data_IF_854256871619
#
_entry.id   IF_854256871619
#
_cell.length_a   1.000
_cell.length_b   1.000
_cell.length_c   1.000
_cell.angle_alpha   90.00
_cell.angle_beta   90.00
_cell.angle_gamma   90.00
#
_symmetry.space_group_name_H-M   'P 1'
#
loop_
_entity.id
_entity.type
_entity.pdbx_description
1 polymer ?
#
# COMPACT_ATOMS: atom_id res chain seq x y z
N UNK A 1 -18.13 -7.93 5.95
CA UNK A 1 -17.77 -6.82 4.71
C UNK A 1 -16.60 -7.30 4.62
N UNK A 2 -16.60 -8.16 3.76
CA UNK A 2 -15.23 -8.36 2.75
C UNK A 2 -14.73 -7.15 2.09
N UNK A 3 -13.59 -6.75 2.78
CA UNK A 3 -13.23 -4.95 2.47
C UNK A 3 -12.38 -5.02 0.94
N UNK A 4 -12.44 -6.32 0.27
CA UNK A 4 -11.46 -6.31 -0.50
C UNK A 4 -9.78 -6.17 -0.54
N UNK A 5 -9.54 -5.84 0.78
CA UNK A 5 -7.92 -5.51 1.21
C UNK A 5 -7.15 -6.65 0.48
N UNK A 6 -6.14 -6.14 0.22
CA UNK A 6 -5.03 -6.85 -0.80
C UNK A 6 -3.92 -7.25 1.17
N UNK A 7 -3.88 -8.96 1.17
CA UNK A 7 -3.00 -8.99 2.15
C UNK A 7 -1.73 -9.88 1.90
N UNK A 8 -0.20 -9.55 2.75
CA UNK A 8 0.95 -10.05 2.47
C UNK A 8 1.05 -10.74 3.77
N UNK A 9 0.89 -11.77 4.24
CA UNK A 9 1.71 -12.19 5.44
C UNK A 9 0.32 -11.27 6.50
N UNK A 10 1.24 -11.08 6.98
CA UNK A 10 0.91 -10.20 8.62
C UNK A 10 0.28 -8.38 8.21
N UNK A 11 0.68 -8.02 6.86
CA UNK A 11 0.38 -7.08 5.87
C UNK A 11 -0.60 -6.87 5.20
N UNK A 12 -1.25 -5.67 5.54
CA UNK A 12 -2.61 -4.92 5.14
C UNK A 12 -1.65 -4.32 3.94
N UNK A 13 -2.32 -3.84 2.65
CA UNK A 13 -2.14 -2.86 1.82
C UNK A 13 -3.60 -1.80 1.97
N UNK A 14 -3.01 -0.33 2.26
CA UNK A 14 -3.57 0.81 2.38
C UNK A 14 -3.12 1.70 0.91
N UNK A 15 -4.19 2.54 1.32
CA UNK A 15 -4.04 3.80 0.49
C UNK A 15 -4.38 4.85 1.08
N UNK A 16 -4.04 6.11 0.96
CA UNK A 16 -4.41 7.67 1.11
C UNK A 16 -4.06 8.33 0.24
N UNK A 17 -4.57 9.73 -0.21
CA UNK A 17 -3.95 11.37 -0.72
C UNK A 17 -3.10 11.32 0.10
N UNK A 18 -2.25 11.77 -0.08
CA UNK A 18 -0.94 12.88 0.35
C UNK A 18 -0.52 14.26 -0.41
N UNK A 19 -0.44 15.73 0.33
CA UNK A 19 0.60 16.53 -0.61
C UNK A 19 1.49 16.25 -0.52
N UNK A 20 2.48 16.40 -1.71
CA UNK A 20 4.17 16.29 -1.72
C UNK A 20 4.44 17.77 -1.80
N UNK A 21 5.55 17.76 -1.23
CA UNK A 21 6.37 18.94 -1.60
C UNK A 21 6.17 19.46 -3.14
N UNK A 22 5.84 20.85 -2.84
CA UNK A 22 5.31 21.80 -4.13
C UNK A 22 3.67 21.72 -4.25
N UNK A 23 2.80 21.16 -3.50
CA UNK A 23 1.56 21.36 -2.99
C UNK A 23 0.90 20.34 -4.08
N UNK A 24 1.31 18.94 -4.46
CA UNK A 24 1.16 18.36 -5.47
C UNK A 24 0.42 17.14 -5.06
N UNK A 25 -0.97 16.50 -4.91
CA UNK A 25 -2.00 15.68 -4.26
C UNK A 25 -1.55 14.35 -4.64
N UNK A 26 -1.15 13.72 -4.39
CA UNK A 26 -0.77 12.11 -4.90
C UNK A 26 -1.03 10.65 -4.19
N UNK A 27 -1.82 10.15 -4.76
CA UNK A 27 -2.03 8.63 -3.93
C UNK A 27 -0.73 7.94 -3.42
N UNK A 28 -1.01 7.67 -2.59
CA UNK A 28 0.65 6.65 -2.35
C UNK A 28 -0.22 5.03 -1.93
N UNK A 29 0.43 3.84 -2.09
CA UNK A 29 0.29 2.56 -1.22
C UNK A 29 1.37 2.45 -0.13
N UNK A 30 1.09 1.42 0.61
CA UNK A 30 1.79 0.95 1.42
C UNK A 30 1.24 0.03 2.21
N UNK A 31 2.42 -0.57 3.13
CA UNK A 31 1.75 -1.77 3.47
C UNK A 31 2.02 -1.36 5.09
N UNK A 32 0.96 -1.92 6.02
CA UNK A 32 0.82 -1.87 7.71
C UNK A 32 0.23 -2.92 8.31
N UNK A 33 1.08 -3.51 8.95
CA UNK A 33 0.34 -4.70 10.30
C UNK A 33 -0.49 -4.68 10.96
N UNK A 34 -0.99 -2.76 11.22
CA UNK A 34 -1.75 -2.48 12.19
C UNK A 34 -2.65 -1.70 11.23
N UNK A 35 -3.85 -1.78 11.90
CA UNK A 35 -4.81 -0.72 11.06
C UNK A 35 -4.39 0.80 11.15
N UNK A 36 -4.34 1.86 10.57
CA UNK A 36 -4.67 3.10 10.01
C UNK A 36 -6.06 3.83 10.03
N UNK A 37 -5.93 4.79 10.39
CA UNK A 37 -7.11 5.35 11.00
C UNK A 37 -7.22 6.67 9.76
N UNK A 38 -5.40 7.16 9.15
CA UNK A 38 -5.67 7.97 8.52
C UNK A 38 -4.95 7.29 6.81
N UNK A 39 -5.61 6.03 6.44
CA UNK A 39 -5.81 5.17 5.55
C UNK A 39 -6.72 4.26 4.74
N UNK A 40 -7.10 4.20 3.66
CA UNK A 40 -8.03 3.44 3.42
C UNK A 40 -7.14 1.89 3.50
N UNK A 41 -7.92 0.57 3.66
CA UNK A 41 -7.36 -0.64 3.20
C UNK A 41 -8.08 -0.55 1.53
N UNK A 42 -7.15 -1.17 0.63
CA UNK A 42 -7.55 -1.14 -0.56
C UNK A 42 -6.62 -2.47 -1.12
N UNK A 43 -7.64 -2.99 -2.41
CA UNK A 43 -7.08 -4.32 -3.74
C UNK A 43 -5.31 -3.67 -3.86
N UNK A 44 -4.98 -4.64 -4.63
CA UNK A 44 -3.62 -4.58 -5.50
C UNK A 44 -4.07 -3.83 -6.86
N UNK A 45 -3.82 -2.71 -6.66
CA UNK A 45 -3.89 -1.65 -7.84
C UNK A 45 -3.48 -2.78 -9.03
N UNK A 46 -4.18 -2.48 -10.54
CA UNK A 46 -4.18 -3.37 -11.38
C UNK A 46 -1.91 -2.45 -12.01
N UNK A 47 -1.61 -3.31 -12.60
CA UNK A 47 -0.34 -2.60 -13.60
C UNK A 47 0.87 -2.89 -12.60
N UNK A 48 0.36 -2.99 -10.72
CA UNK A 48 1.57 -3.19 -9.96
C UNK A 48 1.54 -4.65 -9.61
N UNK A 49 2.61 -5.03 -8.58
CA UNK A 49 3.22 -6.32 -8.23
C UNK A 49 3.71 -6.25 -6.85
N UNK A 50 3.44 -7.05 -6.12
CA UNK A 50 4.24 -6.92 -4.67
C UNK A 50 5.64 -7.35 -4.74
N UNK A 51 6.47 -7.04 -4.02
CA UNK A 51 7.97 -7.08 -3.76
C UNK A 51 8.24 -7.03 -2.37
N UNK A 52 8.71 -8.38 -1.70
CA UNK A 52 9.60 -7.94 -0.31
C UNK A 52 10.94 -7.77 -0.17
N UNK A 53 11.32 -6.53 0.37
CA UNK A 53 12.82 -6.01 0.63
C UNK A 53 13.17 -6.86 1.32
N UNK A 54 14.55 -7.40 0.94
CA UNK A 54 14.86 -8.88 1.03
C UNK A 54 15.47 -8.42 2.71
N UNK A 55 16.44 -6.87 2.95
CA UNK A 55 16.80 -6.35 3.60
C UNK A 55 16.24 -6.38 5.02
N UNK A 56 14.56 -6.07 4.85
CA UNK A 56 13.86 -5.65 5.73
C UNK A 56 12.49 -6.46 6.02
N UNK A 57 12.08 -7.26 5.32
CA UNK A 57 11.20 -8.02 5.17
C UNK A 57 9.63 -7.31 4.98
N UNK A 58 10.25 -5.87 4.75
CA UNK A 58 8.70 -5.31 4.35
C UNK A 58 8.26 -5.12 3.18
N UNK A 59 6.91 -5.46 3.13
CA UNK A 59 6.48 -5.67 1.44
C UNK A 59 6.50 -4.57 0.79
N UNK A 60 6.31 -4.11 -0.61
CA UNK A 60 6.51 -3.13 -1.48
C UNK A 60 5.39 -2.85 -2.56
N UNK A 61 4.72 -2.30 -3.20
CA UNK A 61 4.35 -2.23 -4.37
C UNK A 61 5.75 -1.78 -5.48
N UNK A 62 5.41 -2.29 -6.49
CA UNK A 62 6.54 -1.77 -7.43
C UNK A 62 5.42 -1.89 -8.79
N UNK A 63 5.41 -0.99 -9.83
CA UNK A 63 4.95 -1.34 -11.16
C UNK A 63 5.30 -2.46 -11.91
N UNK A 64 4.62 -3.15 -12.33
CA UNK A 64 4.46 -4.14 -13.28
C UNK A 64 5.33 -3.90 -14.52
N UNK A 65 6.27 -4.40 -15.18
CA UNK A 65 6.95 -3.85 -15.99
C UNK A 65 5.80 -4.16 -17.42
#
# INVERSE_FOLDING_TARGET
>A
MDTGAYTHGEYTLYTKEVELRGGRQQRIYFFSKKEKQDAEPCSLPEGYKVKVNQKTGLPVLKKAD
#
